data_IF_847815288646
#
_entry.id   IF_847815288646
#
_cell.length_a   1.000
_cell.length_b   1.000
_cell.length_c   1.000
_cell.angle_alpha   90.00
_cell.angle_beta   90.00
_cell.angle_gamma   90.00
#
_symmetry.space_group_name_H-M   'P 1'
#
loop_
_entity.id
_entity.type
_entity.pdbx_description
1 polymer ?
#
# COMPACT_ATOMS: atom_id res chain seq x y z
N UNK A 1 22.03 23.19 -42.73
CA UNK A 1 22.96 22.55 -43.29
C UNK A 1 24.21 22.98 -42.14
N UNK A 2 24.17 21.67 -41.30
CA UNK A 2 24.92 20.91 -41.11
C UNK A 2 26.57 21.27 -40.98
N UNK A 3 26.94 21.17 -39.52
CA UNK A 3 28.11 20.51 -39.28
C UNK A 3 28.19 19.38 -38.31
N UNK A 4 28.68 17.95 -38.64
CA UNK A 4 28.23 16.94 -38.32
C UNK A 4 29.47 16.66 -37.04
N UNK A 5 29.60 16.26 -35.78
CA UNK A 5 29.88 15.88 -34.73
C UNK A 5 31.37 14.84 -35.07
N UNK A 6 31.96 14.98 -34.85
CA UNK A 6 32.94 13.75 -34.50
C UNK A 6 34.20 14.41 -33.58
N UNK A 7 34.89 13.85 -32.17
CA UNK A 7 35.53 13.21 -31.17
C UNK A 7 35.37 13.15 -29.93
N UNK A 8 35.87 12.64 -29.05
CA UNK A 8 36.37 11.31 -29.41
C UNK A 8 36.66 10.88 -27.82
N UNK A 9 36.58 10.04 -27.88
CA UNK A 9 36.75 8.75 -26.03
C UNK A 9 38.01 8.51 -25.86
N UNK A 10 38.59 9.03 -24.82
CA UNK A 10 39.24 8.86 -24.05
C UNK A 10 40.00 9.71 -22.56
N UNK A 11 39.45 9.30 -21.37
CA UNK A 11 40.36 9.54 -19.93
C UNK A 11 39.64 10.06 -18.92
N UNK A 12 39.74 8.73 -18.11
CA UNK A 12 39.43 9.23 -16.76
C UNK A 12 39.69 7.79 -16.07
N UNK A 13 41.21 7.72 -15.79
CA UNK A 13 41.46 6.78 -13.92
C UNK A 13 42.38 7.92 -13.86
N UNK A 14 42.64 6.80 -12.63
CA UNK A 14 43.67 7.89 -11.39
C UNK A 14 43.11 9.37 -11.13
N UNK A 15 42.69 9.45 -9.59
CA UNK A 15 42.61 8.64 -8.44
C UNK A 15 42.42 9.39 -7.08
N UNK A 16 41.77 8.58 -5.64
CA UNK A 16 42.00 8.88 -4.41
C UNK A 16 41.66 8.16 -3.71
N UNK A 17 42.40 7.21 -3.09
CA UNK A 17 42.24 6.46 -2.11
C UNK A 17 42.07 6.48 -0.47
N UNK A 18 41.53 5.76 -0.02
CA UNK A 18 41.19 5.98 1.32
C UNK A 18 40.57 7.03 2.56
N UNK A 19 39.35 6.58 3.23
CA UNK A 19 39.18 6.40 4.62
C UNK A 19 38.31 5.45 4.78
N UNK A 20 38.97 4.38 5.61
CA UNK A 20 38.01 3.22 6.14
C UNK A 20 37.39 3.52 7.19
N UNK A 21 36.30 3.56 8.11
CA UNK A 21 36.19 2.96 9.15
C UNK A 21 34.79 1.91 9.10
N UNK A 22 35.06 0.57 10.22
CA UNK A 22 34.97 -0.43 10.57
C UNK A 22 33.68 -0.08 11.34
N UNK A 23 32.89 -0.94 11.49
CA UNK A 23 31.83 -1.65 12.89
C UNK A 23 31.74 -3.38 12.00
N UNK A 24 31.78 -3.84 12.91
CA UNK A 24 32.13 -5.30 12.75
C UNK A 24 30.91 -5.96 12.90
N UNK A 25 30.20 -7.10 12.21
CA UNK A 25 29.28 -7.80 11.77
C UNK A 25 29.75 -9.29 12.08
N UNK A 26 29.27 -9.91 13.38
CA UNK A 26 29.73 -10.82 13.74
C UNK A 26 29.92 -12.62 12.62
N UNK A 27 30.51 -13.09 12.09
CA UNK A 27 30.30 -14.01 11.75
C UNK A 27 29.17 -15.32 12.29
N UNK A 28 28.68 -15.52 11.46
CA UNK A 28 28.23 -17.26 11.41
C UNK A 28 27.96 -17.56 10.57
N UNK A 29 28.79 -18.46 9.39
CA UNK A 29 28.92 -18.57 8.14
C UNK A 29 27.90 -20.26 8.22
N UNK A 30 26.96 -20.60 8.11
CA UNK A 30 26.76 -21.97 7.30
C UNK A 30 27.19 -22.04 6.09
N UNK A 31 28.27 -23.12 6.27
CA UNK A 31 29.76 -23.59 4.94
C UNK A 31 28.93 -23.87 3.65
N UNK A 32 29.43 -23.11 3.09
CA UNK A 32 29.08 -23.33 1.30
C UNK A 32 30.60 -23.66 0.81
N UNK A 33 30.82 -25.63 0.60
CA UNK A 33 31.36 -26.38 -0.11
C UNK A 33 30.72 -26.38 -1.27
N UNK A 34 31.37 -26.63 -2.67
CA UNK A 34 32.50 -26.00 -3.12
C UNK A 34 31.84 -25.77 -4.96
N UNK A 35 32.65 -24.75 -5.57
CA UNK A 35 32.49 -24.38 -7.16
C UNK A 35 32.71 -25.52 -7.98
N UNK A 36 32.13 -25.69 -9.26
CA UNK A 36 32.91 -25.12 -10.47
C UNK A 36 31.94 -25.96 -12.06
N UNK A 37 31.82 -25.00 -12.73
CA UNK A 37 31.21 -25.29 -13.96
C UNK A 37 30.50 -23.94 -14.70
N UNK A 38 31.63 -23.45 -15.27
CA UNK A 38 30.84 -22.50 -15.84
C UNK A 38 29.73 -22.68 -17.11
N UNK A 39 28.87 -21.70 -16.52
CA UNK A 39 27.58 -22.19 -17.86
C UNK A 39 27.26 -21.00 -18.38
N UNK A 40 27.13 -20.33 -19.25
CA UNK A 40 26.62 -19.35 -19.89
C UNK A 40 25.59 -19.89 -20.17
N UNK A 41 24.72 -20.28 -19.12
CA UNK A 41 22.96 -20.70 -19.18
C UNK A 41 22.37 -19.86 -19.43
N UNK A 42 21.35 -20.13 -20.48
CA UNK A 42 20.05 -19.37 -20.74
C UNK A 42 19.06 -19.79 -19.29
N UNK A 43 19.15 -18.92 -18.33
CA UNK A 43 17.92 -18.69 -17.24
C UNK A 43 17.12 -19.71 -17.55
N UNK A 44 17.03 -20.98 -17.11
CA UNK A 44 15.47 -21.62 -17.05
C UNK A 44 14.28 -20.93 -16.66
N UNK A 45 13.03 -20.93 -17.13
CA UNK A 45 12.15 -20.12 -16.65
C UNK A 45 11.54 -20.20 -15.44
N UNK A 46 11.97 -20.94 -14.75
CA UNK A 46 11.47 -21.23 -13.29
C UNK A 46 13.03 -20.85 -12.52
N UNK A 47 14.20 -20.51 -12.86
CA UNK A 47 15.12 -20.31 -12.46
C UNK A 47 15.46 -19.49 -11.35
N UNK A 48 16.04 -18.98 -10.13
CA UNK A 48 16.02 -17.83 -9.13
C UNK A 48 16.68 -17.01 -9.92
N UNK A 49 15.95 -15.80 -9.22
CA UNK A 49 16.85 -14.64 -9.61
C UNK A 49 16.77 -13.70 -8.52
N UNK A 50 17.56 -13.34 -7.88
CA UNK A 50 17.78 -12.60 -7.07
C UNK A 50 16.95 -11.00 -7.42
N UNK A 51 16.20 -10.62 -6.38
CA UNK A 51 15.46 -9.40 -6.76
C UNK A 51 15.87 -7.87 -6.24
N UNK A 52 16.40 -6.87 -6.65
CA UNK A 52 16.60 -5.64 -5.55
C UNK A 52 15.24 -5.06 -5.82
N UNK A 53 15.19 -4.61 -4.13
CA UNK A 53 14.45 -3.39 -3.79
C UNK A 53 15.34 -2.52 -3.36
N UNK A 54 14.55 -0.87 -3.48
CA UNK A 54 15.28 -0.10 -2.54
C UNK A 54 14.70 -0.33 -1.27
N UNK A 55 15.04 -0.52 -0.60
CA UNK A 55 14.37 -0.68 1.03
C UNK A 55 15.00 0.80 1.75
N UNK A 56 14.61 1.38 2.04
CA UNK A 56 14.92 2.85 3.15
C UNK A 56 15.54 1.90 4.30
N UNK A 57 16.68 2.57 4.88
CA UNK A 57 17.09 2.58 5.80
C UNK A 57 16.01 2.05 7.00
N UNK A 58 16.20 1.18 7.92
CA UNK A 58 15.35 0.89 8.60
C UNK A 58 15.93 1.10 10.49
N UNK A 59 15.88 2.51 10.16
CA UNK A 59 16.28 3.35 11.47
C UNK A 59 15.37 2.82 12.53
N UNK A 60 15.53 3.35 14.49
CA UNK A 60 14.31 3.09 14.81
C UNK A 60 13.99 4.53 14.98
N UNK A 61 14.52 5.48 14.92
CA UNK A 61 13.62 7.04 15.00
C UNK A 61 14.58 8.08 13.30
N UNK A 62 13.60 8.35 13.08
CA UNK A 62 14.27 9.35 11.83
C UNK A 62 15.47 10.07 12.13
N UNK A 63 16.54 10.52 11.39
CA UNK A 63 17.46 11.65 11.69
C UNK A 63 17.02 12.69 12.15
N UNK A 64 17.95 13.53 12.97
CA UNK A 64 16.90 15.04 12.83
C UNK A 64 17.68 15.92 12.04
N UNK A 65 16.83 17.04 12.14
CA UNK A 65 16.49 17.74 10.71
C UNK A 65 15.71 18.92 10.85
N UNK A 66 16.00 20.10 10.06
CA UNK A 66 14.74 20.97 10.10
C UNK A 66 13.07 20.76 10.47
N UNK A 67 12.30 21.60 11.01
CA UNK A 67 10.83 21.56 11.11
C UNK A 67 10.38 21.16 9.90
N UNK A 68 9.66 19.85 10.07
CA UNK A 68 8.75 19.40 8.98
C UNK A 68 7.20 19.55 9.37
N UNK A 69 6.35 20.80 8.62
CA UNK A 69 5.30 20.97 8.73
C UNK A 69 4.58 20.19 8.03
N UNK A 70 3.25 19.49 8.81
CA UNK A 70 2.37 18.09 7.89
C UNK A 70 1.04 18.96 8.17
N UNK A 71 0.13 18.50 6.56
CA UNK A 71 -0.95 18.56 6.78
C UNK A 71 -1.91 17.06 6.62
N UNK A 72 -3.31 17.13 7.38
CA UNK A 72 -3.81 16.21 7.43
C UNK A 72 -4.72 16.07 6.54
N UNK A 73 -4.94 15.32 5.54
CA UNK A 73 -6.25 15.19 5.37
C UNK A 73 -7.37 14.06 5.10
N UNK A 74 -8.35 13.97 5.71
CA UNK A 74 -8.97 12.85 6.27
C UNK A 74 -8.84 13.08 7.87
N UNK A 75 -9.28 13.24 8.84
CA UNK A 75 -9.53 13.63 10.15
C UNK A 75 -10.51 12.08 10.93
N UNK A 76 -10.82 11.34 10.17
CA UNK A 76 -10.80 9.73 10.66
C UNK A 76 -10.20 9.03 11.85
N UNK A 77 -10.64 7.71 12.12
CA UNK A 77 -9.44 7.34 12.97
C UNK A 77 -8.31 6.77 12.63
N UNK A 78 -8.48 6.36 11.24
CA UNK A 78 -6.88 6.56 10.67
C UNK A 78 -5.82 7.43 10.46
N UNK A 79 -6.31 8.45 9.77
CA UNK A 79 -5.74 10.09 9.86
C UNK A 79 -5.27 10.45 11.24
N UNK A 80 -5.97 10.08 12.43
CA UNK A 80 -5.61 10.59 13.51
C UNK A 80 -4.35 9.52 14.21
N UNK A 81 -4.61 8.10 13.36
CA UNK A 81 -3.16 7.56 13.73
C UNK A 81 -1.86 7.91 13.57
N UNK A 82 -2.17 7.67 11.89
CA UNK A 82 -0.95 8.69 10.82
C UNK A 82 -0.82 9.81 11.69
N UNK A 83 -1.12 10.90 11.89
CA UNK A 83 -0.75 11.94 12.44
C UNK A 83 0.21 11.53 13.78
N UNK A 84 -0.40 10.77 14.47
CA UNK A 84 0.47 10.64 16.12
C UNK A 84 1.67 10.14 15.47
N UNK A 85 1.28 8.80 14.55
CA UNK A 85 2.71 7.89 13.92
C UNK A 85 3.47 8.92 13.39
N UNK A 86 3.18 10.12 12.86
CA UNK A 86 4.13 10.72 12.06
C UNK A 86 5.07 11.60 13.49
N UNK A 87 4.10 12.29 14.41
CA UNK A 87 4.57 12.98 15.46
C UNK A 87 5.83 12.19 16.44
N UNK A 88 5.72 10.72 16.25
CA UNK A 88 6.18 9.57 16.99
C UNK A 88 7.49 9.52 15.86
N UNK A 89 7.48 9.78 14.81
CA UNK A 89 8.73 9.10 14.28
C UNK A 89 9.96 9.69 14.70
N UNK A 90 10.34 10.89 15.15
CA UNK A 90 11.75 11.74 15.56
C UNK A 90 11.07 12.81 16.34
N UNK A 91 12.06 13.59 15.82
CA UNK A 91 12.04 15.46 16.44
C UNK A 91 11.90 16.12 15.18
N UNK A 92 11.41 17.22 15.64
CA UNK A 92 10.94 18.50 15.00
C UNK A 92 10.05 17.95 13.70
N UNK A 93 8.87 17.68 14.08
CA UNK A 93 7.95 17.28 13.38
C UNK A 93 6.56 17.95 13.86
N UNK A 94 5.68 18.95 13.00
CA UNK A 94 4.66 19.16 13.59
C UNK A 94 3.48 19.19 12.87
N UNK A 95 2.31 18.98 13.33
CA UNK A 95 1.04 19.07 12.60
C UNK A 95 0.53 20.25 12.60
N UNK A 96 0.48 21.23 11.37
CA UNK A 96 -0.54 22.79 11.59
C UNK A 96 -1.32 22.76 10.46
N UNK A 97 -2.30 22.02 10.09
CA UNK A 97 -3.37 22.31 9.26
C UNK A 97 -4.19 21.02 9.44
N UNK A 98 -5.20 20.92 9.35
CA UNK A 98 -6.24 19.46 9.43
C UNK A 98 -7.56 19.87 8.24
N UNK A 99 -7.68 18.83 7.16
CA UNK A 99 -8.93 18.64 6.78
C UNK A 99 -9.84 17.71 6.65
N UNK A 100 -11.35 17.87 6.81
CA UNK A 100 -11.92 16.71 6.97
C UNK A 100 -13.29 17.39 6.03
N UNK A 101 -13.94 16.23 5.55
CA UNK A 101 -15.75 16.81 4.93
C UNK A 101 -16.67 17.07 6.58
N UNK A 102 -16.30 16.22 7.29
CA UNK A 102 -16.88 16.96 8.80
C UNK A 102 -16.31 17.23 10.30
N UNK A 103 -16.88 18.50 10.34
CA UNK A 103 -16.57 19.32 11.27
C UNK A 103 -15.85 18.87 12.73
N UNK A 104 -17.15 17.55 12.54
CA UNK A 104 -17.11 16.07 13.84
C UNK A 104 -15.57 15.73 14.21
N UNK A 105 -15.40 15.72 12.66
CA UNK A 105 -13.97 14.95 12.99
C UNK A 105 -12.25 15.29 12.89
N UNK A 106 -12.42 17.18 12.17
CA UNK A 106 -11.62 17.53 12.55
C UNK A 106 -10.99 18.27 14.13
N UNK A 107 -12.80 18.67 14.81
CA UNK A 107 -12.76 18.59 15.91
C UNK A 107 -12.21 17.67 16.79
N UNK A 108 -12.36 16.23 16.67
CA UNK A 108 -11.89 15.08 17.99
C UNK A 108 -10.17 14.75 17.75
N UNK A 109 -9.61 15.41 15.96
CA UNK A 109 -8.45 15.12 15.39
C UNK A 109 -7.69 15.69 16.63
N UNK A 110 -8.15 17.78 16.68
CA UNK A 110 -7.41 18.48 17.09
C UNK A 110 -7.36 18.43 18.89
N UNK A 111 -8.59 17.91 19.19
CA UNK A 111 -8.61 17.83 20.68
C UNK A 111 -7.38 16.66 21.14
N UNK A 112 -7.28 15.81 20.38
CA UNK A 112 -6.96 14.49 20.24
C UNK A 112 -5.13 15.05 20.44
N UNK A 113 -4.82 15.70 19.39
CA UNK A 113 -3.34 16.26 19.06
C UNK A 113 -2.93 16.75 20.30
N UNK A 114 -3.62 17.95 20.80
CA UNK A 114 -3.27 18.62 22.27
C UNK A 114 -3.49 17.79 23.34
N UNK A 115 -4.27 17.33 23.72
CA UNK A 115 -3.86 16.21 24.82
C UNK A 115 -3.18 15.35 24.95
N UNK A 116 -2.89 14.44 23.46
CA UNK A 116 -1.82 13.15 23.72
C UNK A 116 0.05 14.00 23.22
N UNK A 117 -0.21 15.06 22.94
CA UNK A 117 1.12 15.67 22.32
C UNK A 117 1.18 16.73 22.53
N UNK A 118 0.14 17.88 22.94
CA UNK A 118 0.58 19.00 23.22
C UNK A 118 0.54 19.92 22.00
N UNK A 119 0.41 19.23 21.09
CA UNK A 119 -0.08 19.76 20.05
C UNK A 119 -0.82 20.61 19.42
N UNK A 120 -0.97 22.09 19.58
CA UNK A 120 -2.12 23.15 19.06
C UNK A 120 -2.09 23.14 17.73
N UNK A 121 -3.41 23.07 16.96
CA UNK A 121 -3.70 23.57 15.55
C UNK A 121 -4.29 24.55 15.49
N UNK A 122 -4.10 25.87 15.30
CA UNK A 122 -5.01 27.20 15.19
C UNK A 122 -6.38 26.71 14.36
N UNK A 123 -7.24 27.30 14.80
CA UNK A 123 -8.87 26.89 14.40
C UNK A 123 -8.98 27.73 13.10
N UNK A 124 -8.00 28.71 12.17
CA UNK A 124 -7.83 29.15 11.08
C UNK A 124 -7.18 28.74 9.97
N UNK A 125 -6.36 27.36 10.48
CA UNK A 125 -6.05 25.92 9.80
C UNK A 125 -6.81 25.15 9.66
N UNK A 126 -7.67 24.89 9.90
CA UNK A 126 -8.72 23.60 10.85
C UNK A 126 -10.17 23.75 9.25
N UNK A 127 -9.76 23.15 8.26
CA UNK A 127 -10.59 23.30 7.21
C UNK A 127 -11.91 22.24 7.14
N UNK A 128 -13.00 22.82 6.61
CA UNK A 128 -13.93 21.54 6.29
C UNK A 128 -14.70 21.71 4.82
N UNK A 129 -15.33 20.82 4.58
CA UNK A 129 -16.14 20.45 3.17
C UNK A 129 -14.96 19.62 2.25
N UNK A 130 -15.53 19.46 0.85
CA UNK A 130 -14.87 18.65 -0.21
C UNK A 130 -13.16 18.97 -0.43
N UNK A 131 -13.39 20.58 -0.80
CA UNK A 131 -12.47 21.69 -1.11
C UNK A 131 -11.28 21.46 0.30
N UNK A 132 -11.47 20.70 1.24
CA UNK A 132 -10.70 21.26 2.35
C UNK A 132 -8.87 20.40 2.36
N UNK A 133 -8.94 19.40 1.14
CA UNK A 133 -7.81 18.85 1.09
C UNK A 133 -6.92 20.04 -0.10
N UNK A 134 -7.41 20.97 -0.75
CA UNK A 134 -6.48 22.29 -1.28
C UNK A 134 -6.45 23.31 -0.04
N UNK A 135 -7.05 23.46 0.83
CA UNK A 135 -6.94 24.10 1.82
C UNK A 135 -5.83 24.04 2.84
N UNK A 136 -5.74 22.31 2.94
CA UNK A 136 -5.12 22.15 3.70
C UNK A 136 -3.20 21.96 3.23
N UNK A 137 -3.09 21.91 2.05
CA UNK A 137 -1.91 21.61 1.10
C UNK A 137 -1.51 23.02 1.12
N UNK A 138 -2.21 24.19 0.54
CA UNK A 138 -1.79 25.80 0.41
C UNK A 138 -1.60 26.88 2.01
N UNK A 139 -2.14 25.55 3.33
CA UNK A 139 -1.66 26.16 4.46
C UNK A 139 -0.06 26.54 5.09
N UNK A 140 0.96 26.45 4.53
CA UNK A 140 2.34 26.33 4.09
C UNK A 140 2.93 24.88 4.65
N UNK A 141 1.64 24.04 4.37
CA UNK A 141 2.97 22.38 4.78
C UNK A 141 4.14 22.12 3.56
N UNK A 142 4.94 21.12 4.36
CA UNK A 142 6.03 21.09 2.98
C UNK A 142 5.27 19.24 3.44
N UNK A 143 4.91 18.47 4.01
CA UNK A 143 4.28 17.35 3.79
C UNK A 143 2.71 16.93 3.83
N UNK A 144 1.95 15.81 3.39
CA UNK A 144 0.76 15.64 3.91
C UNK A 144 0.70 14.48 3.74
N UNK A 145 -0.41 13.88 4.62
CA UNK A 145 -0.83 12.36 5.07
C UNK A 145 -2.55 12.66 4.67
N UNK A 146 -2.44 11.71 3.52
CA UNK A 146 -3.60 11.54 2.61
C UNK A 146 -4.17 10.17 3.38
N UNK A 147 -5.63 10.55 4.53
CA UNK A 147 -6.29 9.26 4.88
C UNK A 147 -7.76 9.53 5.03
N UNK A 148 -7.81 10.07 3.83
CA UNK A 148 -9.34 10.38 3.08
C UNK A 148 -10.29 8.60 2.82
N UNK A 149 -11.40 8.25 2.58
CA UNK A 149 -11.48 7.59 2.08
C UNK A 149 -10.98 7.22 0.57
N UNK A 150 -10.67 6.14 0.25
CA UNK A 150 -9.51 5.29 -1.16
C UNK A 150 -10.46 6.33 -2.29
N UNK A 151 -11.63 6.40 -2.35
CA UNK A 151 -11.77 7.06 -3.48
C UNK A 151 -11.56 8.40 -4.16
N UNK A 152 -11.90 9.15 -2.87
CA UNK A 152 -10.96 11.16 -2.84
C UNK A 152 -9.62 10.60 -3.33
N UNK A 153 -8.70 9.81 -3.14
CA UNK A 153 -7.11 9.65 -2.64
C UNK A 153 -6.21 9.90 -4.24
N UNK A 154 -6.76 9.98 -5.37
CA UNK A 154 -6.04 9.97 -6.16
C UNK A 154 -5.77 11.51 -6.60
N UNK A 155 -6.84 12.21 -6.53
CA UNK A 155 -7.31 13.53 -6.58
C UNK A 155 -6.30 14.50 -5.62
N UNK A 156 -6.37 14.07 -4.18
CA UNK A 156 -5.81 14.98 -3.20
C UNK A 156 -4.31 14.40 -3.85
N UNK A 157 -3.73 13.34 -3.87
CA UNK A 157 -2.35 13.13 -4.50
C UNK A 157 -2.03 13.91 -5.35
N UNK A 158 -2.77 14.12 -6.58
CA UNK A 158 -2.37 14.52 -7.89
C UNK A 158 -2.52 16.10 -7.22
N UNK A 159 -3.04 16.28 -6.75
CA UNK A 159 -2.80 17.97 -5.97
C UNK A 159 -1.93 18.54 -5.37
N UNK A 160 -1.51 17.52 -4.16
CA UNK A 160 -0.15 17.40 -3.22
C UNK A 160 1.12 17.79 -4.33
N UNK A 161 1.29 16.89 -5.41
CA UNK A 161 2.28 16.60 -6.14
C UNK A 161 2.44 17.63 -7.26
N UNK A 162 1.43 18.03 -7.33
CA UNK A 162 1.18 19.39 -7.68
C UNK A 162 1.91 20.74 -7.34
N UNK A 163 1.04 20.62 -6.09
CA UNK A 163 2.06 21.52 -5.31
C UNK A 163 3.09 21.46 -4.22
N UNK A 164 3.62 20.24 -4.74
CA UNK A 164 5.16 20.53 -4.90
C UNK A 164 5.45 19.41 -3.31
N UNK A 165 4.96 18.82 -2.38
CA UNK A 165 4.60 18.01 -1.22
C UNK A 165 4.99 16.97 -1.50
N UNK A 166 5.93 16.58 -0.07
CA UNK A 166 6.04 14.76 0.06
C UNK A 166 4.97 14.26 0.57
N UNK A 167 4.58 13.41 -0.18
CA UNK A 167 3.02 12.42 0.42
C UNK A 167 3.09 11.60 1.23
N UNK A 168 2.83 10.94 2.21
CA UNK A 168 2.14 10.01 2.83
C UNK A 168 0.73 9.43 2.51
N UNK A 169 0.48 8.28 1.79
CA UNK A 169 -1.27 8.51 1.75
C UNK A 169 -1.38 6.60 2.13
N UNK A 170 -2.67 6.94 2.69
CA UNK A 170 -3.06 5.35 3.03
C UNK A 170 -3.08 4.47 1.91
N UNK A 171 -3.57 3.30 2.18
CA UNK A 171 -3.64 2.29 1.18
C UNK A 171 -5.38 1.77 1.18
N UNK A 172 -6.25 1.57 0.13
CA UNK A 172 -5.16 1.64 -0.87
C UNK A 172 -5.75 2.67 -1.50
N UNK A 173 -5.00 2.82 -2.81
CA UNK A 173 -4.46 4.13 -3.50
C UNK A 173 -5.88 4.43 -4.61
N UNK A 174 -6.94 3.55 -4.79
CA UNK A 174 -7.93 4.06 -5.47
C UNK A 174 -8.79 2.80 -5.75
N UNK A 175 -9.95 3.03 -6.16
CA UNK A 175 -10.96 1.99 -6.15
C UNK A 175 -11.69 1.42 -7.79
N UNK A 176 -11.15 1.99 -8.73
CA UNK A 176 -11.10 2.10 -9.60
C UNK A 176 -10.06 2.06 -10.54
N UNK A 177 -10.12 1.51 -11.92
CA UNK A 177 -9.42 1.90 -13.29
C UNK A 177 -8.58 3.23 -13.24
N UNK A 178 -9.55 4.27 -13.54
CA UNK A 178 -9.47 5.64 -14.00
C UNK A 178 -8.41 6.52 -12.75
N UNK A 179 -8.97 6.07 -11.46
CA UNK A 179 -8.12 6.56 -10.11
C UNK A 179 -6.60 5.60 -10.33
N UNK A 180 -6.65 4.05 -10.62
CA UNK A 180 -5.26 4.07 -10.70
C UNK A 180 -4.34 4.84 -11.97
N UNK A 181 -4.49 4.87 -13.05
CA UNK A 181 -4.31 5.64 -13.76
C UNK A 181 -3.81 7.13 -13.39
N UNK A 182 -4.63 7.70 -12.61
CA UNK A 182 -4.66 8.89 -11.48
C UNK A 182 -3.42 9.06 -11.36
N UNK A 183 -3.09 7.81 -10.23
CA UNK A 183 -2.21 7.76 -9.52
C UNK A 183 -0.82 7.30 -9.79
N UNK A 184 -0.85 6.83 -10.85
CA UNK A 184 0.49 6.44 -11.89
C UNK A 184 0.82 7.29 -12.30
N UNK A 185 0.53 7.80 -12.87
CA UNK A 185 0.66 9.84 -13.56
C UNK A 185 1.21 10.66 -12.39
N UNK A 186 0.37 10.65 -11.14
CA UNK A 186 1.01 11.39 -10.70
C UNK A 186 2.63 11.05 -9.73
N UNK A 187 2.41 9.61 -9.68
CA UNK A 187 3.82 9.40 -9.03
C UNK A 187 4.57 9.35 -9.59
N UNK A 188 4.77 9.26 -11.70
CA UNK A 188 5.64 10.04 -12.49
C UNK A 188 6.24 11.06 -11.99
N UNK A 189 5.08 12.24 -12.29
CA UNK A 189 5.35 13.52 -11.43
C UNK A 189 6.05 13.67 -10.41
N UNK A 190 5.81 12.97 -9.28
CA UNK A 190 6.45 13.00 -8.07
C UNK A 190 7.63 12.81 -7.92
N UNK A 191 8.15 11.36 -9.09
CA UNK A 191 9.31 11.54 -9.29
C UNK A 191 10.61 12.35 -9.83
N UNK A 192 9.79 12.78 -10.89
CA UNK A 192 10.56 14.11 -11.65
C UNK A 192 10.62 15.26 -11.20
N UNK A 193 10.25 15.26 -9.74
CA UNK A 193 10.34 16.32 -8.47
C UNK A 193 10.89 15.91 -7.24
N UNK A 194 11.24 14.84 -7.75
CA UNK A 194 12.29 14.07 -6.38
C UNK A 194 11.36 14.01 -5.08
N UNK A 195 10.34 14.19 -5.06
CA UNK A 195 9.33 14.00 -3.58
C UNK A 195 9.70 12.56 -3.47
N UNK A 196 9.51 12.76 -2.08
CA UNK A 196 9.12 11.26 -1.04
C UNK A 196 8.06 11.20 -1.08
N UNK A 197 7.62 9.95 -1.78
CA UNK A 197 6.20 9.30 -0.95
C UNK A 197 6.39 8.10 -1.03
N UNK A 198 5.22 7.70 0.22
CA UNK A 198 5.22 6.10 0.95
C UNK A 198 4.05 6.35 0.72
N UNK A 199 3.66 4.70 1.26
CA UNK A 199 1.99 4.41 0.87
C UNK A 199 1.99 3.45 2.16
N UNK A 200 0.69 3.38 3.10
CA UNK A 200 0.27 2.54 4.37
C UNK A 200 0.25 1.18 4.18
N UNK A 201 1.14 0.87 2.80
CA UNK A 201 1.51 -0.70 2.79
C UNK A 201 2.79 -1.42 4.50
N UNK A 202 2.47 -0.87 5.33
CA UNK A 202 3.13 -0.51 6.75
C UNK A 202 4.09 -2.47 6.63
N UNK A 203 3.58 -3.18 5.75
CA UNK A 203 4.62 -5.22 5.92
C UNK A 203 5.87 -4.64 5.26
N UNK A 204 5.79 -3.76 4.23
CA UNK A 204 7.05 -3.17 3.45
C UNK A 204 7.89 -2.60 4.41
N UNK A 205 7.57 -2.23 5.33
CA UNK A 205 8.37 -1.54 6.67
C UNK A 205 8.38 -2.31 7.89
N UNK A 206 7.64 -3.14 7.93
CA UNK A 206 8.09 -4.31 8.96
C UNK A 206 9.52 -5.26 9.16
N UNK A 207 10.19 -5.53 10.04
CA UNK A 207 11.74 -5.38 10.32
C UNK A 207 11.14 -7.08 9.73
N UNK A 208 10.36 -7.74 10.47
CA UNK A 208 9.75 -9.17 10.25
C UNK A 208 9.83 -9.85 8.84
N UNK A 209 9.22 -8.82 7.87
CA UNK A 209 8.72 -9.07 6.61
C UNK A 209 10.28 -8.83 5.80
N UNK A 210 10.63 -7.30 6.42
CA UNK A 210 11.93 -7.33 5.16
C UNK A 210 13.24 -8.77 5.29
N UNK A 211 13.01 -9.07 7.04
CA UNK A 211 14.23 -10.08 6.87
C UNK A 211 13.82 -11.54 6.42
N UNK A 212 12.40 -11.53 6.49
CA UNK A 212 12.01 -13.22 5.73
C UNK A 212 11.93 -12.94 3.70
N UNK A 213 11.80 -11.68 3.74
CA UNK A 213 12.21 -10.63 1.78
C UNK A 213 13.59 -11.38 2.14
N UNK A 214 14.62 -10.39 2.41
CA UNK A 214 15.86 -10.91 2.38
C UNK A 214 16.42 -12.40 2.47
N UNK A 215 15.95 -13.21 3.36
CA UNK A 215 16.47 -14.67 3.14
C UNK A 215 15.99 -15.49 1.80
N UNK A 216 14.12 -15.30 1.72
CA UNK A 216 14.09 -15.61 0.01
C UNK A 216 14.89 -14.90 -0.65
N UNK A 217 15.27 -13.66 -0.91
CA UNK A 217 15.88 -12.75 -2.28
C UNK A 217 17.42 -13.75 -1.81
N UNK A 218 18.11 -14.58 -0.75
CA UNK A 218 18.99 -15.35 -0.63
C UNK A 218 19.38 -16.01 -1.24
N UNK A 219 18.29 -16.62 -2.03
CA UNK A 219 17.66 -18.33 -2.25
C UNK A 219 17.32 -19.21 -1.32
N UNK A 220 16.92 -19.11 0.22
CA UNK A 220 16.56 -19.71 1.07
C UNK A 220 15.71 -20.73 0.73
N UNK A 221 14.25 -20.35 0.02
CA UNK A 221 13.51 -21.37 -0.41
C UNK A 221 13.22 -21.47 -1.63
N UNK A 222 14.84 -21.22 -2.33
CA UNK A 222 14.64 -21.89 -4.13
C UNK A 222 13.73 -20.46 -5.06
N UNK A 223 13.00 -21.25 -5.76
CA UNK A 223 12.04 -20.74 -6.72
C UNK A 223 10.99 -20.74 -6.21
N UNK A 224 9.82 -19.61 -6.39
CA UNK A 224 8.56 -19.70 -5.53
C UNK A 224 7.49 -20.21 -6.60
N UNK A 225 7.00 -21.54 -6.28
CA UNK A 225 6.16 -22.66 -7.41
C UNK A 225 4.93 -22.14 -7.33
N UNK A 226 4.56 -21.65 -6.26
CA UNK A 226 2.79 -21.32 -5.60
C UNK A 226 2.75 -20.35 -4.14
N UNK A 227 1.80 -19.70 -4.08
CA UNK A 227 1.71 -19.05 -2.77
C UNK A 227 0.25 -19.15 -2.44
N UNK A 228 -0.08 -18.93 -1.30
CA UNK A 228 -1.59 -18.97 -0.44
C UNK A 228 -1.45 -17.33 0.44
N UNK A 229 -2.40 -16.59 -0.11
CA UNK A 229 -2.57 -15.33 1.01
C UNK A 229 -3.65 -14.84 1.51
N UNK A 230 -4.07 -15.04 2.51
CA UNK A 230 -5.33 -14.65 3.33
C UNK A 230 -5.41 -13.71 4.13
N UNK A 231 -6.87 -12.62 4.06
CA UNK A 231 -7.38 -12.01 5.01
C UNK A 231 -8.88 -12.64 5.38
N UNK A 232 -8.62 -13.67 6.53
CA UNK A 232 -9.85 -14.25 6.98
C UNK A 232 -10.11 -13.62 8.23
N UNK A 233 -11.40 -12.79 8.24
CA UNK A 233 -11.73 -12.04 9.70
C UNK A 233 -13.12 -11.91 9.84
N UNK A 234 -13.39 -11.76 11.08
CA UNK A 234 -14.87 -11.62 11.63
C UNK A 234 -15.41 -10.26 10.50
N UNK A 235 -16.73 -9.64 10.94
CA UNK A 235 -17.77 -8.68 10.52
C UNK A 235 -16.77 -7.23 10.89
N UNK A 236 -16.44 -6.59 9.92
CA UNK A 236 -16.06 -5.45 10.13
C UNK A 236 -17.07 -4.21 10.80
N UNK A 237 -16.72 -2.85 11.49
CA UNK A 237 -18.07 -1.98 11.54
C UNK A 237 -18.63 -1.83 10.71
N UNK A 238 -19.77 -0.96 10.96
CA UNK A 238 -21.27 -0.33 10.05
C UNK A 238 -21.54 0.69 10.48
N UNK A 239 -22.07 1.80 10.50
CA UNK A 239 -22.83 2.95 10.75
C UNK A 239 -24.44 2.72 10.06
N UNK A 240 -24.91 2.47 11.26
CA UNK A 240 -26.98 2.83 10.94
C UNK A 240 -27.00 4.17 10.20
N UNK A 241 -28.16 4.28 9.40
CA UNK A 241 -28.45 5.07 9.16
C UNK A 241 -28.99 6.09 10.07
N UNK A 242 -28.62 7.51 9.98
CA UNK A 242 -29.50 8.40 11.10
C UNK A 242 -30.37 9.43 9.77
N UNK A 243 -31.58 9.49 10.53
CA UNK A 243 -32.58 10.05 9.76
C UNK A 243 -31.83 11.80 8.93
N UNK A 244 -31.30 11.95 9.93
CA UNK A 244 -30.43 13.83 10.00
C UNK A 244 -29.34 14.15 8.80
N UNK A 245 -28.50 12.83 8.44
CA UNK A 245 -28.00 12.58 7.67
C UNK A 245 -28.23 12.89 6.04
N UNK A 246 -27.73 13.64 5.38
CA UNK A 246 -28.27 13.14 3.70
C UNK A 246 -27.09 11.93 3.46
N UNK A 247 -27.96 11.26 2.99
CA UNK A 247 -27.42 10.06 1.92
C UNK A 247 -25.82 10.35 1.73
N UNK A 248 -25.19 11.30 1.10
CA UNK A 248 -23.66 11.27 0.77
C UNK A 248 -22.88 11.34 2.34
N UNK A 249 -23.59 12.03 3.21
CA UNK A 249 -23.08 11.96 4.79
C UNK A 249 -23.00 10.91 5.14
N UNK A 250 -24.10 9.95 5.19
CA UNK A 250 -24.34 8.50 5.56
C UNK A 250 -23.22 7.61 4.88
N UNK A 251 -23.12 7.95 3.65
CA UNK A 251 -22.29 7.14 2.83
C UNK A 251 -20.78 7.19 3.33
N UNK A 252 -20.30 8.33 3.40
CA UNK A 252 -18.94 8.89 3.83
C UNK A 252 -18.84 8.29 5.42
N UNK A 253 -19.73 8.60 6.16
CA UNK A 253 -19.51 7.81 7.64
C UNK A 253 -19.89 6.37 7.52
N UNK A 254 -20.37 5.88 6.90
CA UNK A 254 -20.08 4.39 6.35
C UNK A 254 -19.41 3.62 5.34
N UNK A 255 -17.95 4.71 4.75
CA UNK A 255 -17.46 4.52 3.60
C UNK A 255 -17.08 2.82 3.72
N UNK A 256 -16.52 2.32 4.23
CA UNK A 256 -16.29 1.45 4.24
C UNK A 256 -16.89 0.09 3.59
N UNK A 257 -18.35 0.16 3.77
CA UNK A 257 -19.36 -0.66 3.21
C UNK A 257 -19.82 -0.35 1.99
N UNK A 258 -19.49 0.44 1.24
CA UNK A 258 -19.84 1.12 -0.51
C UNK A 258 -18.52 0.56 -0.92
N UNK A 259 -19.19 0.05 -2.49
CA UNK A 259 -17.95 -0.38 -3.21
C UNK A 259 -17.13 0.98 -3.84
N UNK A 260 -18.00 2.13 -4.10
CA UNK A 260 -17.53 3.13 -4.52
C UNK A 260 -16.32 3.87 -3.66
N UNK A 261 -17.05 4.13 -2.90
CA UNK A 261 -15.87 4.57 -1.66
C UNK A 261 -14.48 3.45 -0.97
N UNK A 262 -14.82 2.25 -0.81
CA UNK A 262 -13.20 1.20 -0.59
C UNK A 262 -12.92 0.80 -1.40
N UNK A 263 -13.83 0.62 -2.55
CA UNK A 263 -13.35 -0.83 -3.60
C UNK A 263 -13.69 -1.97 -3.10
N UNK A 264 -14.34 -2.54 -2.34
CA UNK A 264 -14.81 -3.65 -1.45
C UNK A 264 -13.77 -4.39 -0.75
N UNK A 265 -13.94 -5.01 0.54
CA UNK A 265 -12.98 -5.24 1.58
C UNK A 265 -11.22 -6.31 1.13
N UNK A 266 -11.68 -7.01 -0.76
CA UNK A 266 -10.80 -7.70 -1.01
C UNK A 266 -9.58 -6.65 -1.84
N UNK A 267 -10.06 -4.90 -2.47
CA UNK A 267 -9.45 -3.58 -2.38
C UNK A 267 -8.92 -2.98 -0.92
N UNK A 268 -9.74 -2.93 0.30
CA UNK A 268 -9.33 -1.99 1.56
C UNK A 268 -8.70 -2.49 2.26
N UNK A 269 -8.86 -4.11 2.50
CA UNK A 269 -8.15 -4.90 3.28
C UNK A 269 -7.31 -5.66 2.80
N UNK A 270 -7.56 -6.73 1.99
CA UNK A 270 -6.59 -7.54 1.48
C UNK A 270 -5.88 -7.62 0.52
N UNK A 271 -5.83 -5.99 -0.14
CA UNK A 271 -4.38 -5.74 -0.68
C UNK A 271 -3.26 -5.82 0.28
N UNK A 272 -3.03 -5.40 1.47
CA UNK A 272 -1.93 -5.59 2.46
C UNK A 272 -1.46 -7.31 1.81
N UNK A 273 -2.30 -8.40 1.63
CA UNK A 273 -1.62 -9.80 1.29
C UNK A 273 -0.88 -9.71 0.07
N UNK A 274 -2.28 -9.23 -0.75
CA UNK A 274 -2.22 -9.33 -2.36
C UNK A 274 -0.45 -8.55 -3.04
N UNK A 275 -0.36 -7.65 -2.08
CA UNK A 275 0.85 -6.38 -2.23
C UNK A 275 2.22 -7.27 -1.94
N UNK A 276 2.08 -7.90 -0.55
CA UNK A 276 3.44 -9.01 0.06
C UNK A 276 3.30 -9.95 -0.72
N UNK A 277 2.53 -10.63 -1.71
CA UNK A 277 2.20 -12.04 -2.76
C UNK A 277 3.23 -10.65 -3.84
N UNK A 278 3.07 -9.97 -4.45
CA UNK A 278 3.65 -8.92 -5.48
C UNK A 278 4.82 -9.05 -5.21
N UNK A 279 5.48 -8.17 -4.13
CA UNK A 279 6.72 -7.71 -3.50
C UNK A 279 7.58 -9.55 -3.28
N UNK A 280 7.26 -10.48 -2.84
CA UNK A 280 7.67 -11.46 -2.79
C UNK A 280 8.22 -12.25 -4.12
N UNK A 281 7.28 -12.22 -4.89
CA UNK A 281 7.47 -12.96 -6.26
C UNK A 281 7.90 -11.70 -7.06
N UNK A 282 8.27 -10.61 -7.00
CA UNK A 282 9.06 -9.91 -7.63
C UNK A 282 8.15 -9.00 -8.98
N UNK A 283 6.80 -9.48 -9.44
CA UNK A 283 5.52 -9.73 -10.35
C UNK A 283 4.61 -9.35 -10.06
N UNK A 284 3.95 -8.89 -10.76
CA UNK A 284 2.07 -9.05 -10.65
C UNK A 284 1.37 -9.91 -11.27
N UNK A 285 0.52 -10.76 -11.29
CA UNK A 285 -0.33 -11.52 -11.94
C UNK A 285 -0.55 -10.88 -13.35
N UNK A 286 -0.88 -11.74 -14.56
CA UNK A 286 -1.39 -10.93 -15.82
C UNK A 286 -2.68 -11.31 -16.02
N UNK A 287 -3.59 -12.22 -15.09
CA UNK A 287 -4.99 -12.41 -14.99
C UNK A 287 -5.37 -12.93 -13.19
N UNK A 288 -6.83 -13.09 -13.64
CA UNK A 288 -7.58 -13.58 -12.50
C UNK A 288 -8.74 -13.86 -12.99
N UNK A 289 -8.95 -15.10 -11.94
CA UNK A 289 -10.25 -16.31 -11.69
C UNK A 289 -10.86 -16.15 -10.30
N UNK A 290 -12.07 -15.60 -9.93
CA UNK A 290 -12.46 -15.74 -9.16
C UNK A 290 -13.68 -15.75 -8.68
N UNK A 291 -14.21 -15.75 -7.88
CA UNK A 291 -15.82 -15.72 -7.28
C UNK A 291 -15.87 -15.08 -6.00
N UNK A 292 -17.08 -15.02 -5.45
CA UNK A 292 -17.27 -14.29 -4.25
C UNK A 292 -18.98 -13.99 -4.29
N UNK A 293 -19.60 -13.56 -2.74
CA UNK A 293 -20.79 -13.32 -2.35
C UNK A 293 -20.85 -12.66 -1.13
N UNK A 294 -21.82 -11.50 -1.17
CA UNK A 294 -22.82 -11.30 0.13
C UNK A 294 -23.96 -11.93 0.31
N UNK A 295 -23.61 -12.04 2.15
CA UNK A 295 -24.22 -13.26 2.60
C UNK A 295 -25.00 -12.40 3.84
N UNK A 296 -24.50 -12.02 4.44
CA UNK A 296 -24.75 -10.92 6.06
C UNK A 296 -24.58 -9.47 6.28
N UNK A 297 -23.58 -8.60 5.36
CA UNK A 297 -23.39 -7.70 5.02
C UNK A 297 -25.35 -6.57 5.66
N UNK A 298 -25.04 -5.76 6.05
CA UNK A 298 -25.93 -5.01 6.99
C UNK A 298 -26.25 -3.64 5.83
N UNK A 299 -25.22 -3.00 5.34
CA UNK A 299 -25.13 -1.43 4.93
C UNK A 299 -24.39 -1.91 4.07
N UNK A 300 -24.54 -1.04 2.69
CA UNK A 300 -23.35 -1.22 1.32
C UNK A 300 -24.06 -1.71 0.55
N UNK A 301 -23.25 -2.32 -0.46
CA UNK A 301 -22.93 -2.91 -1.53
C UNK A 301 -22.20 -4.29 -2.41
N UNK A 302 -21.15 -4.13 -0.94
CA UNK A 302 -20.01 -5.26 -1.23
C UNK A 302 -20.30 -6.72 -0.91
N UNK A 303 -19.76 -7.52 -1.36
CA UNK A 303 -19.89 -9.19 -0.87
C UNK A 303 -18.78 -8.78 0.95
N UNK A 304 -19.32 -10.39 0.84
CA UNK A 304 -18.92 -10.72 2.48
C UNK A 304 -17.24 -11.54 2.20
N UNK A 305 -17.35 -12.50 0.92
CA UNK A 305 -15.70 -12.87 0.52
C UNK A 305 -15.71 -13.16 -0.86
N UNK A 306 -14.45 -13.28 -0.62
CA UNK A 306 -13.93 -13.73 -2.25
C UNK A 306 -12.65 -14.85 -1.90
N UNK A 307 -12.65 -15.36 -2.96
CA UNK A 307 -11.60 -16.45 -3.13
C UNK A 307 -11.05 -16.10 -4.60
N UNK A 308 -10.20 -16.04 -4.76
CA UNK A 308 -9.18 -15.26 -6.25
C UNK A 308 -8.44 -16.46 -6.54
N UNK A 309 -8.08 -16.96 -7.81
CA UNK A 309 -7.08 -17.60 -8.35
C UNK A 309 -6.42 -16.55 -9.42
N UNK A 310 -5.14 -16.13 -9.05
CA UNK A 310 -4.27 -15.20 -9.75
C UNK A 310 -2.95 -16.13 -10.68
N UNK A 311 -2.89 -15.97 -11.56
CA UNK A 311 -2.05 -16.55 -12.75
C UNK A 311 -1.02 -15.82 -13.27
N UNK A 312 0.23 -15.71 -12.98
CA UNK A 312 1.43 -15.51 -13.44
C UNK A 312 1.71 -15.43 -14.82
N UNK A 313 2.74 -14.81 -15.79
CA UNK A 313 3.10 -14.63 -16.92
C UNK A 313 3.80 -16.49 -17.48
N UNK A 314 4.30 -16.99 -16.29
CA UNK A 314 5.20 -18.26 -16.21
C UNK A 314 4.39 -19.64 -16.03
N UNK A 315 2.84 -19.17 -15.64
CA UNK A 315 1.96 -20.42 -14.97
C UNK A 315 1.99 -20.24 -13.96
N UNK A 316 2.74 -19.45 -12.77
CA UNK A 316 2.61 -20.03 -11.66
C UNK A 316 0.82 -19.50 -11.40
N UNK A 317 0.73 -19.92 -9.99
CA UNK A 317 -1.19 -19.77 -9.35
C UNK A 317 -0.59 -19.13 -7.91
N UNK A 318 -1.18 -18.19 -7.27
CA UNK A 318 -1.36 -17.86 -6.29
C UNK A 318 -2.78 -17.85 -5.87
N UNK A 319 -3.29 -18.27 -4.92
CA UNK A 319 -4.15 -18.71 -4.26
C UNK A 319 -4.80 -17.41 -3.45
N UNK A 320 -5.41 -16.51 -3.65
CA UNK A 320 -5.97 -15.18 -2.83
C UNK A 320 -7.26 -15.57 -1.93
N UNK A 321 -7.55 -15.51 -0.77
CA UNK A 321 -8.72 -15.71 -0.33
C UNK A 321 -8.99 -14.68 0.95
N UNK A 322 -10.07 -13.72 1.02
CA UNK A 322 -10.65 -12.63 1.94
C UNK A 322 -11.93 -12.92 2.61
N UNK A 323 -12.54 -12.88 3.70
CA UNK A 323 -13.77 -12.88 4.08
C UNK A 323 -14.00 -12.24 5.31
N UNK A 324 -15.13 -11.74 5.32
CA UNK A 324 -15.77 -10.76 6.74
C UNK A 324 -16.68 -11.16 7.60
N UNK A 325 -16.74 -12.44 7.78
CA UNK A 325 -18.21 -12.79 8.80
C UNK A 325 -17.71 -13.95 9.72
N UNK A 326 -18.29 -13.37 11.03
CA UNK A 326 -19.03 -13.35 12.28
C UNK A 326 -18.60 -15.40 12.28
N UNK A 327 -18.08 -15.94 13.47
CA UNK A 327 -18.37 -17.21 13.74
C UNK A 327 -17.64 -18.09 12.56
N UNK A 328 -16.69 -17.78 11.65
CA UNK A 328 -16.04 -18.13 10.84
C UNK A 328 -14.73 -18.63 11.20
N UNK A 329 -13.41 -19.68 10.81
CA UNK A 329 -12.21 -19.67 11.16
C UNK A 329 -11.32 -18.45 10.22
N UNK A 330 -10.69 -17.72 11.02
CA UNK A 330 -9.55 -16.89 10.84
C UNK A 330 -8.66 -16.77 10.39
N UNK A 331 -8.05 -15.82 10.24
CA UNK A 331 -6.51 -15.67 9.38
C UNK A 331 -6.07 -14.74 8.59
N UNK A 332 -4.83 -14.12 9.34
CA UNK A 332 -4.19 -13.06 7.97
C UNK A 332 -2.80 -13.58 8.03
N UNK A 333 -2.24 -14.30 7.20
CA UNK A 333 -1.06 -14.70 6.27
C UNK A 333 -1.02 -14.59 4.90
N UNK A 334 0.35 -15.11 4.96
CA UNK A 334 0.95 -15.64 3.78
C UNK A 334 2.03 -17.43 4.00
N UNK A 335 1.85 -17.81 2.73
CA UNK A 335 2.83 -18.92 2.37
C UNK A 335 3.06 -19.00 1.06
N UNK A 336 4.38 -19.43 1.11
CA UNK A 336 5.12 -19.25 -0.01
C UNK A 336 5.62 -20.68 -0.25
N UNK A 337 5.53 -21.49 -0.88
CA UNK A 337 6.39 -22.58 -1.48
C UNK A 337 7.08 -22.76 -2.40
N UNK A 338 8.69 -22.97 -2.02
CA UNK A 338 9.73 -22.37 -2.56
C UNK A 338 9.96 -23.61 -3.03
N UNK A 339 11.44 -24.26 -3.86
CA UNK A 339 11.67 -25.67 -4.38
C UNK A 339 12.30 -25.94 -3.70
N UNK A 340 12.86 -25.42 -2.25
CA UNK A 340 13.84 -26.13 -1.08
C UNK A 340 12.99 -26.48 0.04
N UNK A 341 12.04 -25.05 0.26
CA UNK A 341 11.32 -24.87 1.74
C UNK A 341 9.96 -24.45 1.34
N UNK A 342 9.60 -23.83 2.65
CA UNK A 342 8.17 -23.31 2.78
C UNK A 342 8.57 -21.73 3.35
N UNK A 343 8.03 -20.69 2.91
CA UNK A 343 8.31 -19.19 3.99
C UNK A 343 6.81 -19.21 4.11
N UNK A 344 6.57 -18.54 5.58
CA UNK A 344 5.32 -18.53 5.82
C UNK A 344 5.28 -17.44 7.05
N UNK A 345 4.20 -16.73 6.81
CA UNK A 345 3.69 -15.56 8.04
C UNK A 345 3.11 -16.20 9.22
N UNK A 346 2.69 -17.50 9.32
CA UNK A 346 1.57 -18.07 10.16
C UNK A 346 2.03 -18.14 11.44
N UNK A 347 1.21 -18.01 12.15
CA UNK A 347 1.67 -17.85 13.61
C UNK A 347 2.16 -16.60 14.18
N UNK A 348 2.83 -17.01 15.24
CA UNK A 348 3.87 -15.40 16.13
C UNK A 348 4.67 -14.92 15.32
N UNK A 349 5.40 -15.49 14.52
CA UNK A 349 6.68 -14.80 13.53
C UNK A 349 7.04 -15.54 12.50
N UNK A 350 7.08 -14.71 11.45
CA UNK A 350 7.67 -14.95 9.74
C UNK A 350 9.18 -16.02 9.96
N UNK A 351 8.83 -17.14 9.40
CA UNK A 351 9.81 -18.28 8.97
C UNK A 351 9.88 -18.52 7.97
N UNK A 352 10.79 -19.75 7.88
CA UNK A 352 11.10 -20.68 7.00
C UNK A 352 11.07 -22.20 7.90
N UNK A 353 10.35 -22.91 6.62
CA UNK A 353 10.41 -24.49 7.38
C UNK A 353 11.18 -25.53 6.40
N UNK A 354 11.34 -26.27 6.25
CA UNK A 354 11.77 -27.25 5.31
C UNK A 354 10.02 -28.45 5.16
N UNK A 355 10.44 -29.24 3.90
CA UNK A 355 9.11 -30.14 3.88
C UNK A 355 8.70 -30.92 4.63
N UNK A 356 9.25 -31.22 5.89
CA UNK A 356 9.23 -31.99 7.09
C UNK A 356 8.73 -31.63 8.19
N UNK A 357 8.59 -30.01 8.13
CA UNK A 357 8.31 -28.90 9.24
C UNK A 357 8.96 -28.76 10.01
N UNK A 358 10.50 -29.21 9.78
CA UNK A 358 11.60 -28.58 10.77
C UNK A 358 11.96 -27.10 10.13
N UNK A 359 11.71 -25.96 11.51
CA UNK A 359 12.48 -24.83 11.54
C UNK A 359 13.38 -24.69 10.88
N UNK A 360 13.85 -23.68 9.69
CA UNK A 360 15.09 -23.55 9.03
C UNK A 360 15.46 -21.94 9.31
N UNK A 361 14.74 -21.45 9.73
CA UNK A 361 14.51 -19.65 9.67
C UNK A 361 13.40 -19.29 10.93
N UNK A 362 13.95 -18.26 11.60
CA UNK A 362 12.58 -17.43 12.34
C UNK A 362 13.27 -16.04 11.78
N UNK A 363 12.17 -15.05 11.32
CA UNK A 363 12.57 -14.06 11.51
C UNK A 363 12.39 -12.64 12.63
N UNK A 364 13.42 -12.44 12.62
CA UNK A 364 13.38 -11.26 14.41
C UNK A 364 12.56 -9.92 13.72
N UNK A 365 11.80 -9.55 14.95
CA UNK A 365 11.03 -8.07 14.68
C UNK A 365 11.76 -7.56 15.67
N UNK A 366 11.54 -6.30 15.39
CA UNK A 366 11.37 -4.91 16.23
C UNK A 366 10.26 -4.26 17.42
N UNK A 367 10.75 -3.80 18.18
CA UNK A 367 10.06 -3.03 18.62
C UNK A 367 9.32 -2.08 18.36
N UNK A 368 10.02 -1.67 17.42
CA UNK A 368 9.41 -0.23 16.53
C UNK A 368 8.32 -0.88 15.62
N UNK A 369 6.78 -0.10 16.22
CA UNK A 369 5.66 -0.59 15.42
C UNK A 369 5.85 -0.10 14.21
N UNK A 370 5.32 -0.91 13.00
CA UNK A 370 5.26 -0.73 11.33
C UNK A 370 4.95 0.18 11.14
N UNK A 371 3.86 1.14 11.91
CA UNK A 371 2.80 2.26 11.63
C UNK A 371 3.36 3.32 11.84
N UNK A 372 4.58 3.58 12.67
CA UNK A 372 5.76 4.37 12.71
C UNK A 372 7.05 4.24 11.88
N UNK A 373 7.38 3.13 11.80
CA UNK A 373 8.69 2.85 10.73
C UNK A 373 8.22 3.29 9.27
N UNK A 374 7.12 3.37 8.54
CA UNK A 374 6.75 3.81 7.61
C UNK A 374 6.89 5.40 7.61
N UNK A 375 6.33 6.03 8.42
CA UNK A 375 7.15 7.47 8.94
C UNK A 375 8.58 8.03 9.05
N UNK A 376 8.78 7.08 10.01
CA UNK A 376 10.66 7.19 10.29
C UNK A 376 11.30 6.76 8.77
N UNK A 377 10.96 5.97 7.75
CA UNK A 377 11.21 5.59 6.48
C UNK A 377 11.40 6.82 5.73
N UNK A 378 10.01 7.30 5.60
CA UNK A 378 9.57 8.18 4.93
C UNK A 378 10.44 9.97 5.03
N UNK A 379 10.19 10.19 6.78
CA UNK A 379 11.11 11.28 6.89
C UNK A 379 12.76 11.15 6.81
N UNK A 380 13.19 9.79 6.68
CA UNK A 380 14.78 9.76 6.98
C UNK A 380 15.05 10.01 5.71
N UNK A 381 14.13 9.68 4.53
CA UNK A 381 14.34 9.52 3.01
C UNK A 381 14.31 11.40 2.39
N UNK A 382 13.59 12.12 3.36
CA UNK A 382 13.18 13.39 2.80
C UNK A 382 14.62 13.92 3.60
N UNK A 383 14.78 14.20 4.82
CA UNK A 383 15.90 14.62 5.46
C UNK A 383 17.50 14.32 4.71
N UNK A 384 17.85 13.05 4.22
CA UNK A 384 18.84 12.24 3.54
C UNK A 384 19.08 12.60 2.04
N UNK A 385 17.94 13.09 1.47
CA UNK A 385 17.49 13.11 0.24
C UNK A 385 17.61 11.74 -0.24
N UNK A 386 16.97 10.57 -0.36
CA UNK A 386 17.09 9.15 -0.48
C UNK A 386 15.87 9.29 -1.55
N UNK A 387 15.93 9.09 -2.75
CA UNK A 387 14.85 8.58 -3.70
C UNK A 387 14.07 7.57 -3.15
N UNK A 388 12.63 7.86 -2.69
CA UNK A 388 11.92 6.81 -2.41
C UNK A 388 10.26 7.19 -3.06
N UNK A 389 9.99 6.53 -3.92
CA UNK A 389 8.51 6.60 -4.32
C UNK A 389 7.65 5.35 -4.24
N UNK A 390 6.65 5.34 -3.70
CA UNK A 390 6.07 3.54 -3.30
C UNK A 390 4.59 3.78 -4.10
N UNK A 391 4.22 4.89 -4.77
CA UNK A 391 3.12 5.33 -5.38
C UNK A 391 2.96 4.28 -6.54
N UNK A 392 3.90 3.98 -7.38
CA UNK A 392 3.59 2.95 -8.82
C UNK A 392 3.06 1.66 -7.79
N UNK A 393 4.51 1.08 -7.37
CA UNK A 393 4.40 0.01 -7.12
C UNK A 393 3.06 -0.84 -6.35
N UNK A 394 2.50 0.39 -5.58
CA UNK A 394 1.67 0.21 -4.89
C UNK A 394 0.11 0.56 -5.56
N UNK A 395 0.31 0.79 -6.22
CA UNK A 395 -0.60 1.34 -7.52
C UNK A 395 -0.82 -0.28 -8.72
N UNK A 396 0.30 -0.67 -8.59
CA UNK A 396 -0.04 -1.84 -9.46
C UNK A 396 -0.81 -3.13 -8.27
N UNK A 397 0.32 -3.24 -7.18
CA UNK A 397 -0.72 -4.34 -5.91
C UNK A 397 -2.22 -4.31 -6.13
N UNK A 398 -2.56 -2.92 -6.15
CA UNK A 398 -4.35 -2.11 -6.21
C UNK A 398 -4.98 -2.55 -6.91
N UNK A 399 -4.06 -2.32 -8.61
CA UNK A 399 -4.62 -2.85 -9.99
C UNK A 399 -5.03 -4.58 -9.67
N UNK A 400 -4.16 -4.97 -9.26
CA UNK A 400 -4.60 -6.33 -8.80
C UNK A 400 -5.27 -7.29 -8.24
N UNK A 401 -5.47 -5.82 -6.69
CA UNK A 401 -6.79 -6.54 -5.92
C UNK A 401 -8.36 -6.09 -6.74
N UNK A 402 -8.49 -4.61 -7.97
CA UNK A 402 -9.41 -4.67 -8.63
C UNK A 402 -9.66 -5.62 -9.53
N UNK A 403 -8.36 -6.21 -10.30
CA UNK A 403 -8.86 -6.95 -11.20
C UNK A 403 -9.43 -8.36 -10.37
N UNK A 404 -8.97 -8.87 -9.35
CA UNK A 404 -9.77 -9.40 -8.67
C UNK A 404 -11.28 -9.86 -8.01
N UNK A 405 -11.05 -8.28 -7.65
CA UNK A 405 -12.47 -7.58 -7.44
C UNK A 405 -13.53 -7.84 -8.66
N UNK A 406 -13.10 -7.15 -9.98
CA UNK A 406 -13.61 -7.30 -11.32
C UNK A 406 -14.27 -9.20 -11.73
N UNK A 407 -13.07 -9.73 -11.92
CA UNK A 407 -13.18 -10.93 -12.19
C UNK A 407 -14.61 -11.81 -11.27
N UNK A 408 -14.27 -11.67 -9.88
CA UNK A 408 -15.25 -12.31 -8.90
C UNK A 408 -16.97 -11.78 -9.61
N UNK A 409 -16.70 -10.52 -9.19
CA UNK A 409 -18.66 -9.63 -9.75
C UNK A 409 -18.48 -9.83 -11.30
N UNK A 410 -17.84 -10.06 -11.97
CA UNK A 410 -18.27 -10.74 -13.15
C UNK A 410 -18.58 -12.14 -13.43
N UNK A 411 -17.82 -12.98 -13.05
CA UNK A 411 -17.66 -14.17 -13.33
C UNK A 411 -16.62 -14.80 -14.34
N UNK A 412 -16.36 -13.88 -14.34
CA UNK A 412 -15.18 -13.96 -15.80
C UNK A 412 -13.43 -14.02 -15.49
N UNK A 413 -13.10 -14.58 -15.88
CA UNK A 413 -11.27 -14.68 -16.09
C UNK A 413 -11.26 -12.89 -16.76
N UNK A 414 -10.17 -12.06 -16.36
CA UNK A 414 -10.40 -10.93 -16.40
C UNK A 414 -8.29 -10.44 -16.62
N UNK A 415 -8.13 -10.12 -17.60
CA UNK A 415 -6.58 -10.17 -17.46
C UNK A 415 -6.06 -8.30 -17.30
N UNK A 416 -4.88 -8.41 -16.56
CA UNK A 416 -4.22 -6.99 -16.28
C UNK A 416 -4.52 -5.94 -17.28
N UNK A 417 -4.29 -6.44 -18.57
CA UNK A 417 -4.38 -5.45 -19.79
C UNK A 417 -5.48 -5.11 -19.61
N UNK A 418 -6.77 -5.75 -19.71
CA UNK A 418 -8.02 -5.06 -20.08
C UNK A 418 -8.26 -3.96 -19.02
N UNK A 419 -7.84 -4.29 -17.64
CA UNK A 419 -8.22 -3.66 -16.32
C UNK A 419 -7.50 -2.21 -16.52
N UNK A 420 -5.98 -2.20 -17.30
CA UNK A 420 -4.96 -0.94 -18.10
C UNK A 420 -6.02 0.45 -18.93
N UNK A 421 -6.63 -1.04 -19.65
CA UNK A 421 -7.49 0.12 -20.67
C UNK A 421 -8.88 0.33 -20.58
N UNK A 422 -9.33 0.04 -18.96
CA UNK A 422 -10.78 0.09 -18.79
C UNK A 422 -10.99 1.46 -18.45
N UNK A 423 -11.91 2.06 -18.92
CA UNK A 423 -12.52 3.88 -18.11
C UNK A 423 -13.55 3.21 -17.35
N UNK A 424 -13.63 2.07 -16.40
CA UNK A 424 -13.90 2.10 -15.08
C UNK A 424 -14.21 2.97 -14.45
N UNK A 425 -14.74 4.11 -14.13
CA UNK A 425 -15.17 4.93 -12.60
C UNK A 425 -16.48 4.81 -11.80
N UNK A 426 -16.01 4.25 -10.32
CA UNK A 426 -17.05 3.94 -9.68
C UNK A 426 -17.80 5.30 -8.89
N UNK A 427 -18.92 5.37 -8.58
CA UNK A 427 -19.82 6.35 -7.58
C UNK A 427 -20.16 7.59 -8.18
N UNK A 428 -20.81 8.99 -7.69
CA UNK A 428 -21.10 9.50 -8.54
C UNK A 428 -20.36 10.72 -9.36
N UNK A 429 -20.57 11.64 -10.29
CA UNK A 429 -19.83 12.49 -10.80
C UNK A 429 -19.65 13.54 -10.18
N UNK A 430 -20.19 13.94 -9.26
CA UNK A 430 -20.52 15.15 -8.27
C UNK A 430 -20.71 14.77 -6.96
N UNK A 431 -19.72 15.49 -5.89
CA UNK A 431 -20.02 15.54 -4.71
C UNK A 431 -20.39 16.52 -4.03
N UNK A 432 -22.05 16.63 -3.59
CA UNK A 432 -22.49 17.03 -3.03
C UNK A 432 -23.13 16.82 -1.31
N UNK A 433 -23.15 17.30 -0.07
CA UNK A 433 -23.41 17.03 0.96
C UNK A 433 -25.15 16.79 0.72
N UNK A 434 -26.25 15.98 0.07
CA UNK A 434 -27.23 15.65 0.04
C UNK A 434 -27.67 14.44 -0.43
N UNK A 435 -28.88 14.42 -0.77
CA UNK A 435 -29.71 13.32 -0.97
C UNK A 435 -29.56 13.18 -2.22
N UNK A 436 -28.31 12.30 -2.85
CA UNK A 436 -28.12 12.42 -4.52
C UNK A 436 -28.74 11.34 -5.56
N UNK A 437 -29.55 10.40 -4.61
CA UNK A 437 -30.29 8.76 -5.69
C UNK A 437 -29.06 7.55 -5.97
N UNK A 438 -27.93 7.75 -5.04
CA UNK A 438 -27.28 6.66 -5.59
C UNK A 438 -27.47 5.42 -4.97
N UNK A 439 -28.18 5.35 -3.71
CA UNK A 439 -28.35 4.19 -2.77
C UNK A 439 -29.77 3.24 -3.52
N UNK A 440 -30.42 4.15 -4.21
CA UNK A 440 -31.40 3.28 -4.68
C UNK A 440 -30.86 2.86 -5.49
N UNK A 441 -29.68 2.91 -6.45
CA UNK A 441 -29.10 2.63 -7.65
C UNK A 441 -28.01 0.97 -6.90
N UNK A 442 -27.59 1.34 -6.17
CA UNK A 442 -26.43 0.82 -5.50
C UNK A 442 -27.28 -0.67 -5.24
N UNK A 443 -26.79 -1.84 -6.17
CA UNK A 443 -26.43 -2.97 -6.02
C UNK A 443 -25.61 -4.00 -6.15
N UNK A 444 -25.83 -5.01 -5.23
CA UNK A 444 -24.78 -6.43 -4.66
C UNK A 444 -24.61 -6.88 -6.37
N UNK A 445 -23.42 -6.60 -6.71
CA UNK A 445 -23.12 -7.52 -8.06
C UNK A 445 -23.20 -8.75 -8.44
N UNK A 446 -23.80 -9.25 -9.51
CA UNK A 446 -23.88 -10.39 -9.61
C UNK A 446 -23.48 -11.35 -10.81
N UNK A 447 -22.62 -12.18 -10.36
CA UNK A 447 -21.78 -12.96 -10.92
C UNK A 447 -22.38 -13.81 -12.31
N UNK A 448 -22.16 -13.52 -13.77
CA UNK A 448 -22.39 -13.87 -14.80
C UNK A 448 -23.43 -12.99 -15.60
N UNK A 449 -24.02 -11.90 -14.71
CA UNK A 449 -24.22 -10.67 -15.48
C UNK A 449 -23.10 -9.61 -16.12
N UNK A 450 -23.68 -8.76 -17.32
CA UNK A 450 -23.08 -8.00 -17.34
C UNK A 450 -22.96 -6.66 -16.82
N UNK A 451 -23.57 -6.49 -15.98
CA UNK A 451 -24.10 -5.08 -15.31
C UNK A 451 -23.29 -5.33 -14.12
N UNK A 452 -22.76 -3.77 -13.73
CA UNK A 452 -21.15 -3.31 -13.05
C UNK A 452 -20.01 -3.84 -13.08
N UNK A 453 -19.36 -4.09 -14.06
CA UNK A 453 -17.66 -4.91 -13.97
C UNK A 453 -16.73 -3.68 -14.04
#
# INVERSE_FOLDING_TARGET
MNMNNNLSRRKFLTGAAAVGAASAIGAGTLASCSAEGGNTGTTGVYDFKRKEYNLPPMLETAPDGPELKAGIIGCGGRGSGAALNFLDAGTNLKIVSLGDVFQDRVDNLREKLKKERGVEVPEENCFTGFDAFEKVIDAGVDVVILATPPKFRPEHFEAAVKARKHVFMEKPLAVDTAGIRQILAAAKMAESQELKIVTGTQRRHEHSYINLWNEINNNGIGHIVSANVYWNSGKLWHRDNNPNWSEMEWMIRDWVNWTWLSGDHIVEQHVHNIDVANWFIGEHPVKAVGFGSRQRRVTGDQYDNFSIDYIYEDGRHVHSMCRQINGCANGVYEIFHGTKAIATTVGKNPQIVDSSGNQLFIAEKSETSPYVQEHINWITCIRQNIPFNEAEQTAISNMVAIMGRVSAYTGKEVTYDEMMNSDMKLGPSIYLMNNIGFIEKATVSIPGTLERA
#
